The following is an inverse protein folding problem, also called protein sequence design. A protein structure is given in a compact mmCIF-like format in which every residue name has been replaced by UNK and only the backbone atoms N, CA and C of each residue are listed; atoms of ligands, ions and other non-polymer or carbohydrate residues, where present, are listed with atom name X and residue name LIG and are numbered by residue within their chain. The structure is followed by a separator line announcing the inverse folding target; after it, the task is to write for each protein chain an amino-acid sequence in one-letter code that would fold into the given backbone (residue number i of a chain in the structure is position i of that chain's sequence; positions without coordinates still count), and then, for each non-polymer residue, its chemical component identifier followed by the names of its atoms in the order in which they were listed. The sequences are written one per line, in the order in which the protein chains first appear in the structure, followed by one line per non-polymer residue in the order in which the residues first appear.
data_IF_856850629613
#
_entry.id   IF_856850629613
#
_cell.length_a   1.000
_cell.length_b   1.000
_cell.length_c   1.000
_cell.angle_alpha   90.00
_cell.angle_beta   90.00
_cell.angle_gamma   90.00
#
_symmetry.space_group_name_H-M   'P 1'
#
loop_
_entity.id
_entity.type
_entity.pdbx_description
1 polymer ?
#
# COMPACT_ATOMS: atom_id res chain seq x y z
N UNK A 1 -4.52 15.82 -8.28
CA UNK A 1 -4.09 15.93 -6.87
C UNK A 1 -4.95 14.69 -6.21
N UNK A 2 -4.76 13.93 -5.79
CA UNK A 2 -5.38 12.74 -4.98
C UNK A 2 -6.25 13.27 -3.99
N UNK A 3 -7.76 12.42 -3.73
CA UNK A 3 -7.96 12.72 -2.11
C UNK A 3 -8.03 11.67 -1.28
N UNK A 4 -8.64 11.56 -0.30
CA UNK A 4 -8.96 11.09 0.71
C UNK A 4 -10.32 9.91 0.01
N UNK A 5 -11.01 10.10 -0.77
CA UNK A 5 -12.16 9.68 -1.16
C UNK A 5 -11.51 8.37 -2.13
N UNK A 6 -10.58 8.73 -3.38
CA UNK A 6 -9.93 8.13 -4.25
C UNK A 6 -9.30 7.14 -3.09
N UNK A 7 -8.98 7.01 -2.18
CA UNK A 7 -8.30 6.06 -1.17
C UNK A 7 -9.49 5.10 -1.27
N UNK A 8 -10.63 5.37 -0.63
CA UNK A 8 -11.65 5.07 -0.10
C UNK A 8 -12.04 3.87 -1.22
N UNK A 9 -12.55 4.37 -2.15
CA UNK A 9 -12.88 3.37 -3.27
C UNK A 9 -12.21 2.59 -3.52
N UNK A 10 -11.06 2.50 -3.23
CA UNK A 10 -9.99 0.73 -2.92
C UNK A 10 -10.20 0.37 -1.72
N UNK A 11 -9.98 0.82 -0.62
CA UNK A 11 -10.16 -0.32 0.62
C UNK A 11 -10.99 0.86 1.75
N UNK A 12 -12.34 0.30 2.37
CA UNK A 12 -13.03 1.34 3.16
C UNK A 12 -12.09 1.04 4.45
N UNK A 13 -10.92 0.36 4.86
CA UNK A 13 -10.73 0.79 6.23
C UNK A 13 -8.77 1.37 5.70
N UNK A 14 -9.41 2.88 6.14
CA UNK A 14 -8.44 3.71 6.00
C UNK A 14 -6.57 3.38 6.51
N UNK A 15 -6.73 2.69 7.75
CA UNK A 15 -5.84 2.31 8.38
C UNK A 15 -5.04 1.12 7.28
N UNK A 16 -5.55 -0.18 6.98
CA UNK A 16 -5.16 -0.80 5.89
C UNK A 16 -4.40 -0.03 5.12
N UNK A 17 -5.18 0.49 4.38
CA UNK A 17 -5.13 1.49 2.86
C UNK A 17 -3.55 2.35 3.41
N UNK A 18 -3.41 2.65 4.62
CA UNK A 18 -2.00 3.34 5.01
C UNK A 18 -1.07 2.74 4.94
N UNK A 19 -1.24 1.63 5.79
CA UNK A 19 -0.22 -0.04 5.90
C UNK A 19 -0.04 -0.44 4.42
N UNK A 20 -1.24 -0.90 3.62
CA UNK A 20 -0.65 -0.88 2.10
C UNK A 20 0.12 -0.04 1.22
N UNK A 21 -0.11 1.28 1.56
CA UNK A 21 0.82 2.48 0.90
C UNK A 21 2.02 2.63 1.52
N UNK A 22 2.38 2.51 2.87
CA UNK A 22 3.41 2.25 3.38
C UNK A 22 4.44 1.43 3.14
N UNK A 23 3.72 0.38 2.90
CA UNK A 23 4.91 -1.48 2.23
C UNK A 23 5.06 -0.93 0.85
N UNK A 24 4.30 -0.37 -0.04
CA UNK A 24 4.82 0.23 -1.46
C UNK A 24 5.65 0.71 -1.38
N UNK A 25 5.67 1.89 -0.88
CA UNK A 25 6.78 3.26 -0.32
C UNK A 25 8.14 3.11 0.33
N UNK A 26 8.03 2.14 1.02
CA UNK A 26 9.33 1.54 1.72
C UNK A 26 9.78 0.53 0.17
N UNK A 27 9.11 -0.52 -0.31
CA UNK A 27 9.89 -1.05 -1.39
C UNK A 27 10.41 -0.09 -2.44
N UNK A 28 9.93 0.83 -2.96
CA UNK A 28 10.13 1.86 -3.85
C UNK A 28 11.33 2.93 -3.76
N UNK A 29 11.51 2.60 -2.15
CA UNK A 29 12.34 3.31 -1.32
C UNK A 29 13.54 2.35 -1.56
N UNK A 30 13.92 1.50 -1.81
CA UNK A 30 14.96 0.06 -1.53
C UNK A 30 15.25 0.03 -2.75
N UNK A 31 14.45 0.21 -3.85
CA UNK A 31 15.19 0.00 -5.42
C UNK A 31 16.25 1.03 -5.79
N UNK A 32 17.64 0.42 -5.22
CA UNK A 32 18.77 0.94 -5.82
C UNK A 32 18.96 1.62 -7.23
N UNK A 33 19.15 2.67 -7.13
CA UNK A 33 19.00 4.07 -8.59
C UNK A 33 18.03 4.34 -8.90
N UNK A 34 16.83 4.07 -8.06
CA UNK A 34 15.48 4.49 -8.63
C UNK A 34 15.42 5.66 -8.80
N UNK A 35 14.57 6.73 -9.67
CA UNK A 35 14.65 8.17 -9.83
C UNK A 35 13.30 8.75 -9.32
N UNK A 36 12.91 7.99 -8.15
CA UNK A 36 11.54 8.08 -7.47
C UNK A 36 12.02 8.88 -5.98
N UNK A 37 12.03 10.53 -6.07
CA UNK A 37 12.46 11.01 -5.25
C UNK A 37 11.55 11.36 -4.20
N UNK A 38 9.67 10.90 -4.12
CA UNK A 38 8.90 10.95 -3.48
C UNK A 38 8.08 9.69 -3.63
N UNK A 39 8.91 8.83 -2.85
CA UNK A 39 8.07 7.37 -2.65
C UNK A 39 6.94 7.16 -2.37
N UNK A 40 6.45 7.35 -1.35
CA UNK A 40 4.72 7.74 -0.40
C UNK A 40 4.24 8.43 -1.72
N UNK A 41 4.11 9.41 -2.56
CA UNK A 41 3.15 9.83 -3.26
C UNK A 41 3.07 8.71 -4.48
N UNK A 42 4.13 8.15 -4.96
CA UNK A 42 3.91 7.13 -5.64
C UNK A 42 3.17 6.10 -5.53
N UNK A 43 3.72 5.62 -4.26
CA UNK A 43 2.65 4.66 -3.79
C UNK A 43 0.70 5.14 -3.44
N UNK A 44 1.04 5.82 -3.69
CA UNK A 44 -0.37 6.62 -3.53
C UNK A 44 -0.99 6.46 -4.59
N UNK A 45 0.25 7.05 -5.74
CA UNK A 45 -0.91 6.25 -7.21
C UNK A 45 -0.81 5.19 -7.56
N UNK A 46 0.08 4.61 -7.40
CA UNK A 46 0.06 2.89 -7.56
C UNK A 46 -1.09 2.31 -6.99
N UNK A 47 -1.34 2.70 -5.52
CA UNK A 47 -2.67 2.17 -4.63
C UNK A 47 -4.22 2.44 -5.31
N UNK A 48 -4.04 4.13 -5.87
CA UNK A 48 -4.86 4.16 -6.44
C UNK A 48 -5.28 3.26 -7.65
N UNK A 49 -4.39 3.59 -8.29
CA UNK A 49 -4.55 2.95 -10.05
C UNK A 49 -4.53 1.48 -9.77
N UNK A 50 -4.74 1.03 -8.43
CA UNK A 50 -4.63 -0.55 -8.58
C UNK A 50 -3.69 -1.71 -9.00
N UNK A 51 -2.47 -0.95 -8.76
CA UNK A 51 -1.17 -1.49 -9.55
C UNK A 51 -0.71 -1.94 -7.98
N UNK A 52 -1.17 -2.15 -6.71
CA UNK A 52 -0.76 -2.96 -5.65
C UNK A 52 -1.65 -4.13 -5.22
N UNK A 53 -1.01 -5.41 -5.21
CA UNK A 53 -1.26 -6.67 -5.23
C UNK A 53 -1.25 -6.98 -3.67
N UNK A 54 -2.35 -7.61 -2.76
CA UNK A 54 -2.10 -7.59 -1.98
C UNK A 54 -3.18 -8.85 -1.21
N UNK A 55 -2.56 -9.72 -0.31
CA UNK A 55 -3.13 -10.80 0.40
C UNK A 55 -3.23 -10.24 1.98
N UNK A 56 -4.10 -10.30 2.59
CA UNK A 56 -4.54 -10.29 3.82
C UNK A 56 -4.21 -11.43 4.46
N UNK A 57 -3.67 -11.82 5.18
CA UNK A 57 -3.34 -13.15 6.34
C UNK A 57 -3.85 -12.93 7.63
N UNK A 58 -4.98 -13.90 7.63
CA UNK A 58 -5.59 -13.07 9.31
C UNK A 58 -4.62 -14.29 10.12
N UNK A 59 -4.04 -13.99 11.01
CA UNK A 59 -3.45 -14.67 11.88
C UNK A 59 -4.27 -15.50 12.90
N UNK A 60 -5.45 -16.33 12.21
CA UNK A 60 -6.46 -16.78 13.28
C UNK A 60 -5.99 -18.48 12.78
N UNK A 61 -4.88 -18.72 12.34
CA UNK A 61 -4.74 -20.34 12.16
C UNK A 61 -3.45 -20.75 12.69
N UNK A 62 -2.78 -19.91 13.23
CA UNK A 62 -1.69 -21.05 14.39
C UNK A 62 -2.36 -22.05 15.07
N UNK A 63 -2.76 -23.00 14.64
CA UNK A 63 -3.57 -24.25 15.04
C UNK A 63 -2.62 -24.75 16.18
N UNK A 64 -2.76 -25.33 17.17
CA UNK A 64 -2.02 -25.92 17.93
C UNK A 64 -2.44 -27.26 17.53
N UNK A 65 -1.34 -27.87 17.39
CA UNK A 65 -0.75 -29.13 17.26
C UNK A 65 0.63 -29.34 17.56
#
# INVERSE_FOLDING_TARGET
MHSIDDVKEKEDNIYRAIVIMGKEAEWLSSLEHSTIRKPMYKAIEHFIGGKIHYVIKDEEEEDIS
#
